data_IF_526869289962
#
_entry.id   IF_526869289962
#
_cell.length_a   1.000
_cell.length_b   1.000
_cell.length_c   1.000
_cell.angle_alpha   90.00
_cell.angle_beta   90.00
_cell.angle_gamma   90.00
#
_symmetry.space_group_name_H-M   'P 1'
#
loop_
_entity.id
_entity.type
_entity.pdbx_description
1 polymer ?
#
# COMPACT_ATOMS: atom_id res chain seq x y z
N UNK A 1 2.41 -5.92 -0.72
CA UNK A 1 2.31 -7.08 -1.17
C UNK A 1 0.64 -7.21 -0.93
N UNK A 2 0.26 -7.93 -1.96
CA UNK A 2 -1.66 -7.95 -1.93
C UNK A 2 -0.75 -9.91 -1.60
N UNK A 3 -1.85 -10.27 -0.46
CA UNK A 3 -2.34 -11.31 -0.63
C UNK A 3 -3.53 -12.08 -1.13
N UNK A 4 -3.62 -13.65 -1.67
CA UNK A 4 -4.33 -14.47 -2.51
C UNK A 4 -5.65 -14.33 -1.32
N UNK A 5 -5.26 -14.46 -0.55
CA UNK A 5 -5.99 -15.23 1.16
C UNK A 5 -5.66 -14.33 1.85
N UNK A 6 -6.72 -13.37 2.90
CA UNK A 6 -6.68 -12.88 3.67
C UNK A 6 -5.73 -14.01 4.74
N UNK A 7 -4.84 -12.94 5.40
CA UNK A 7 -4.81 -13.70 6.84
C UNK A 7 -4.89 -13.07 8.50
N UNK A 8 -5.07 -13.53 9.58
CA UNK A 8 -5.36 -13.22 10.62
C UNK A 8 -3.61 -12.70 11.22
N UNK A 9 -3.49 -11.42 11.12
CA UNK A 9 -2.89 -10.27 11.52
C UNK A 9 -1.87 -10.48 13.04
N UNK A 10 -3.59 -10.29 13.73
CA UNK A 10 -3.30 -10.33 15.51
C UNK A 10 -4.16 -10.87 16.28
N UNK A 11 -4.40 -11.87 16.03
CA UNK A 11 -5.80 -12.68 16.03
C UNK A 11 -7.14 -11.98 16.16
N UNK A 12 -7.21 -11.00 15.66
CA UNK A 12 -8.57 -10.13 15.68
C UNK A 12 -8.95 -10.01 14.14
N UNK A 13 -7.84 -9.07 13.46
CA UNK A 13 -8.19 -8.36 12.45
C UNK A 13 -7.20 -9.24 10.43
N UNK A 14 -8.24 -9.43 10.19
CA UNK A 14 -7.60 -9.91 8.96
C UNK A 14 -7.39 -9.10 7.47
N UNK A 15 -6.10 -9.31 7.16
CA UNK A 15 -5.82 -8.67 6.38
C UNK A 15 -4.87 -9.09 5.19
N UNK A 16 -5.01 -8.65 3.98
CA UNK A 16 -5.03 -9.43 2.74
C UNK A 16 -3.80 -8.39 1.59
N UNK A 17 -3.42 -6.96 2.33
CA UNK A 17 -2.66 -6.18 2.06
C UNK A 17 -2.14 -5.44 2.65
N UNK A 18 -0.34 -5.40 2.63
CA UNK A 18 0.74 -5.45 3.35
C UNK A 18 1.77 -4.20 2.82
N UNK A 19 2.20 -3.30 3.77
CA UNK A 19 2.90 -1.93 3.54
C UNK A 19 4.43 -2.40 3.97
N UNK A 20 5.13 -2.49 3.34
CA UNK A 20 6.48 -2.46 4.15
C UNK A 20 6.65 -1.65 4.15
N UNK A 21 7.51 -0.68 5.57
CA UNK A 21 8.24 0.93 5.06
C UNK A 21 9.82 0.33 5.58
N UNK A 22 10.93 0.77 4.97
CA UNK A 22 11.58 1.02 5.46
C UNK A 22 12.27 2.31 5.54
N UNK A 23 11.93 2.89 6.63
CA UNK A 23 12.02 4.53 6.81
C UNK A 23 13.32 4.56 8.11
N UNK A 24 13.90 6.04 7.15
CA UNK A 24 14.97 6.37 8.39
C UNK A 24 14.36 7.63 9.63
N UNK A 25 14.40 7.78 10.65
CA UNK A 25 14.00 9.03 11.49
C UNK A 25 13.86 10.21 10.61
N UNK A 26 14.19 10.37 9.81
CA UNK A 26 13.80 11.90 9.06
C UNK A 26 12.79 11.45 8.05
N UNK A 27 12.38 10.15 7.71
CA UNK A 27 11.40 9.94 6.35
C UNK A 27 10.07 10.48 6.43
N UNK A 28 9.60 11.66 7.20
CA UNK A 28 8.16 11.75 7.30
C UNK A 28 7.47 12.28 5.94
N UNK A 29 8.26 12.45 5.07
CA UNK A 29 7.37 12.74 3.80
C UNK A 29 6.67 11.16 2.91
N UNK A 30 7.62 10.24 3.09
CA UNK A 30 6.69 8.80 3.08
C UNK A 30 5.67 8.08 4.25
N UNK A 31 5.59 8.75 5.14
CA UNK A 31 5.01 8.59 5.93
C UNK A 31 3.02 9.64 5.56
N UNK A 32 3.19 10.48 5.42
CA UNK A 32 2.18 11.16 4.13
C UNK A 32 1.50 10.44 2.95
N UNK A 33 2.75 10.15 2.15
CA UNK A 33 2.60 9.69 0.92
C UNK A 33 1.86 8.20 1.48
N UNK A 34 2.28 7.30 1.92
CA UNK A 34 1.86 5.87 2.84
C UNK A 34 -0.15 6.61 3.39
N UNK A 35 -0.10 7.33 4.27
CA UNK A 35 -1.22 8.24 4.43
C UNK A 35 -2.51 8.07 2.91
N UNK A 36 -1.87 9.14 2.07
CA UNK A 36 -2.86 9.35 1.12
C UNK A 36 -2.95 8.09 0.33
N UNK A 37 -2.36 7.07 0.27
CA UNK A 37 -2.74 5.49 -0.55
C UNK A 37 -3.35 4.79 0.59
N UNK A 38 -3.82 5.06 1.69
CA UNK A 38 -4.33 4.37 2.54
C UNK A 38 -6.01 4.64 2.81
N UNK A 39 -6.07 6.32 2.58
CA UNK A 39 -7.16 7.26 2.76
C UNK A 39 -7.70 7.33 1.38
N UNK A 40 -6.86 6.65 0.39
CA UNK A 40 -7.56 6.56 -0.80
C UNK A 40 -8.51 5.45 -1.40
N UNK A 41 -9.65 5.03 -1.00
CA UNK A 41 -10.75 4.14 -0.97
C UNK A 41 -10.47 3.57 -2.48
N UNK A 42 -10.67 4.37 -3.33
CA UNK A 42 -10.47 4.02 -5.05
C UNK A 42 -9.39 3.36 -5.37
N UNK A 43 -8.23 4.08 -5.18
CA UNK A 43 -6.83 3.47 -5.17
C UNK A 43 -7.06 1.87 -4.41
N UNK A 44 -7.16 1.50 -3.27
CA UNK A 44 -7.52 0.47 -2.35
C UNK A 44 -7.73 -1.01 -2.99
N UNK A 45 -9.10 -0.45 -3.49
CA UNK A 45 -10.02 -0.61 -4.39
C UNK A 45 -9.23 -1.42 -6.23
N UNK A 46 -8.81 -0.88 -6.64
CA UNK A 46 -7.99 -1.06 -7.50
C UNK A 46 -7.04 -1.78 -7.44
N UNK A 47 -5.84 -2.09 -6.18
CA UNK A 47 -5.08 -2.75 -5.96
C UNK A 47 -5.56 -4.21 -5.58
N UNK A 48 -6.97 -4.36 -5.11
CA UNK A 48 -7.76 -5.10 -4.65
C UNK A 48 -8.02 -5.62 -5.76
N UNK A 49 -8.60 -5.37 -6.94
CA UNK A 49 -8.86 -5.83 -8.33
C UNK A 49 -7.61 -6.37 -8.81
N UNK A 50 -6.97 -6.09 -8.85
CA UNK A 50 -5.28 -6.27 -9.80
C UNK A 50 -4.95 -7.29 -9.08
N UNK A 51 -4.93 -8.26 -10.94
CA UNK A 51 -4.16 -9.56 -10.74
C UNK A 51 -2.79 -9.80 -11.32
N UNK A 52 -2.19 -8.80 -11.26
CA UNK A 52 -0.63 -8.48 -11.76
C UNK A 52 0.10 -7.42 -10.72
N UNK A 53 1.59 -7.57 -10.60
CA UNK A 53 2.54 -7.30 -9.80
C UNK A 53 2.82 -5.86 -10.94
N UNK A 54 2.46 -5.72 -12.26
CA UNK A 54 3.04 -4.79 -12.97
C UNK A 54 1.56 -4.03 -13.04
N UNK A 55 0.27 -4.14 -12.57
CA UNK A 55 -1.04 -3.22 -12.33
C UNK A 55 -0.46 -3.22 -11.21
N UNK A 56 -0.51 -3.51 -10.21
CA UNK A 56 -0.27 -2.90 -8.86
C UNK A 56 0.63 -1.80 -9.09
N UNK A 57 1.84 -2.32 -9.39
CA UNK A 57 2.78 -1.29 -9.75
C UNK A 57 2.34 0.44 -10.39
N UNK A 58 1.20 -0.12 -11.40
CA UNK A 58 1.42 1.05 -12.36
C UNK A 58 0.21 2.07 -11.50
N UNK A 59 -0.62 1.36 -10.63
CA UNK A 59 -1.87 2.52 -9.45
C UNK A 59 -0.99 2.56 -8.74
N UNK A 60 0.53 2.47 -8.11
CA UNK A 60 0.51 2.89 -6.96
C UNK A 60 2.25 3.85 -7.02
N UNK A 61 2.65 4.09 -8.57
CA UNK A 61 3.67 4.79 -9.50
C UNK A 61 3.45 6.42 -9.18
N UNK A 62 2.04 6.63 -9.43
CA UNK A 62 2.01 8.34 -9.33
C UNK A 62 1.93 8.78 -8.30
N UNK A 63 1.25 7.94 -7.01
CA UNK A 63 1.63 8.82 -5.78
C UNK A 63 3.16 8.17 -4.59
N UNK A 64 3.68 7.17 -5.15
CA UNK A 64 5.09 7.04 -4.69
C UNK A 64 5.79 8.16 -5.27
N UNK A 65 6.17 8.91 -6.38
CA UNK A 65 7.25 9.71 -6.75
C UNK A 65 7.73 10.56 -5.55
N UNK A 66 8.86 9.89 -5.44
CA UNK A 66 9.95 11.04 -4.55
C UNK A 66 9.63 12.65 -4.53
N UNK A 67 9.21 13.50 -3.71
CA UNK A 67 9.57 14.74 -3.23
C UNK A 67 10.90 15.20 -4.41
N UNK A 68 11.11 15.39 -4.69
CA UNK A 68 12.26 15.88 -5.91
C UNK A 68 13.13 16.47 -4.59
#
# INVERSE_FOLDING_TARGET
TKLDTPIIWDGVNSVDIIFILALDENSKVYFNQLYNIISDESLLSAIHASNSKSEILHILCPDTKSAR
#
